data_IF_188621303150
#
_entry.id   IF_188621303150
#
_cell.length_a   1.000
_cell.length_b   1.000
_cell.length_c   1.000
_cell.angle_alpha   90.00
_cell.angle_beta   90.00
_cell.angle_gamma   90.00
#
_symmetry.space_group_name_H-M   'P 1'
#
loop_
_entity.id
_entity.type
_entity.pdbx_description
1 polymer ?
#
# COMPACT_ATOMS: atom_id res chain seq x y z
N UNK A 1 1.24 -5.53 17.90
CA UNK A 1 0.06 -4.47 17.54
C UNK A 1 -0.35 -5.00 15.84
N UNK A 2 -2.08 -5.23 15.95
CA UNK A 2 -2.07 -5.78 14.68
C UNK A 2 -1.41 -5.35 13.27
N UNK A 3 -1.54 -5.88 12.13
CA UNK A 3 -1.07 -5.70 11.02
C UNK A 3 -1.56 -4.51 10.54
N UNK A 4 -2.89 -4.45 10.02
CA UNK A 4 -3.40 -3.32 9.85
C UNK A 4 -4.23 -2.56 11.19
N UNK A 5 -4.46 -1.29 11.27
CA UNK A 5 -4.62 -0.69 12.50
C UNK A 5 -5.74 0.44 11.92
N UNK A 6 -7.03 0.29 12.65
CA UNK A 6 -7.78 0.99 12.50
C UNK A 6 -7.28 2.37 12.10
N UNK A 7 -8.38 3.04 11.31
CA UNK A 7 -8.03 4.84 11.19
C UNK A 7 -9.28 5.16 11.28
N UNK A 8 -9.48 5.97 12.52
CA UNK A 8 -10.40 6.72 12.53
C UNK A 8 -10.68 7.88 12.07
N UNK A 9 -12.18 8.46 11.28
CA UNK A 9 -12.20 9.43 10.80
C UNK A 9 -12.48 10.74 11.56
N UNK A 10 -12.05 11.94 11.48
CA UNK A 10 -11.67 12.73 12.12
C UNK A 10 -12.26 13.75 12.00
N UNK A 11 -13.47 14.80 13.05
CA UNK A 11 -13.93 16.03 12.52
C UNK A 11 -13.11 16.84 12.07
N UNK A 12 -13.97 18.17 11.44
CA UNK A 12 -13.09 19.34 10.62
C UNK A 12 -12.00 19.95 12.44
N UNK A 13 -12.58 19.94 13.09
CA UNK A 13 -12.14 20.38 14.40
C UNK A 13 -10.58 20.14 14.75
N UNK A 14 -10.10 18.95 15.10
CA UNK A 14 -9.19 18.08 14.86
C UNK A 14 -8.34 18.71 13.99
N UNK A 15 -8.47 19.36 12.57
CA UNK A 15 -7.63 19.80 12.16
C UNK A 15 -7.10 20.91 12.01
N UNK A 16 -7.61 21.59 12.75
CA UNK A 16 -7.77 23.27 13.17
C UNK A 16 -6.67 23.17 14.35
N UNK A 17 -6.76 22.36 15.68
CA UNK A 17 -5.86 22.04 16.78
C UNK A 17 -5.28 21.41 16.67
N UNK A 18 -5.09 20.19 15.66
CA UNK A 18 -4.01 18.85 16.26
C UNK A 18 -2.81 19.69 15.13
N UNK A 19 -1.40 19.73 15.90
CA UNK A 19 -0.03 19.83 15.45
C UNK A 19 -0.23 19.62 13.91
N UNK A 20 0.24 19.95 13.02
CA UNK A 20 0.10 19.99 11.73
C UNK A 20 1.80 19.70 11.29
N UNK A 21 2.76 20.23 11.84
CA UNK A 21 4.28 20.49 11.50
C UNK A 21 4.91 19.83 12.35
N UNK A 22 5.50 18.33 12.01
CA UNK A 22 6.34 17.51 12.77
C UNK A 22 7.87 18.35 12.79
N UNK A 23 8.43 18.13 11.57
CA UNK A 23 9.69 18.96 11.32
C UNK A 23 9.41 19.97 9.97
N UNK A 24 9.69 21.22 9.89
CA UNK A 24 9.62 22.40 8.73
C UNK A 24 10.65 21.82 7.61
N UNK A 25 12.24 21.30 7.63
CA UNK A 25 13.44 21.32 6.87
C UNK A 25 13.17 19.78 5.90
N UNK A 26 11.73 19.27 6.80
CA UNK A 26 11.53 18.11 5.94
C UNK A 26 11.11 18.82 4.31
N UNK A 27 11.77 17.78 3.59
CA UNK A 27 11.30 17.62 2.17
C UNK A 27 10.52 16.55 1.59
N UNK A 28 9.52 16.03 1.17
CA UNK A 28 8.73 15.27 0.96
C UNK A 28 9.16 14.82 -1.05
N UNK A 29 10.30 13.81 -0.73
CA UNK A 29 11.04 13.18 -1.71
C UNK A 29 9.81 11.79 -2.43
N UNK A 30 9.02 12.00 -3.04
CA UNK A 30 8.02 10.71 -3.85
C UNK A 30 8.38 11.12 -5.35
N UNK A 31 9.33 12.17 -5.79
CA UNK A 31 9.16 12.87 -7.42
C UNK A 31 10.41 11.69 -7.90
N UNK A 32 11.16 10.96 -7.24
CA UNK A 32 12.17 9.83 -8.35
C UNK A 32 11.26 8.83 -8.99
N UNK A 33 11.29 9.01 -10.36
CA UNK A 33 11.67 8.33 -11.21
C UNK A 33 9.65 7.97 -11.99
N UNK A 34 8.55 9.75 -12.13
CA UNK A 34 8.02 9.71 -12.88
C UNK A 34 8.32 9.90 -14.44
N UNK A 35 7.66 8.79 -15.09
CA UNK A 35 7.68 8.78 -16.56
C UNK A 35 6.38 9.70 -16.93
N UNK A 36 6.49 10.44 -18.45
CA UNK A 36 5.28 11.29 -18.62
C UNK A 36 3.95 10.33 -19.23
N UNK A 37 4.15 9.38 -19.28
CA UNK A 37 2.96 8.73 -19.72
C UNK A 37 2.28 8.27 -18.79
N UNK A 38 0.87 8.54 -19.09
CA UNK A 38 -0.10 8.56 -17.51
C UNK A 38 -1.03 7.06 -18.39
N UNK A 39 -0.99 5.92 -17.78
CA UNK A 39 -1.58 4.56 -18.17
C UNK A 39 -2.12 3.92 -17.18
N UNK A 40 -2.96 3.07 -17.32
CA UNK A 40 -4.11 2.27 -16.26
C UNK A 40 -3.94 1.18 -17.03
N UNK A 41 -3.08 0.53 -16.23
CA UNK A 41 -2.59 -1.02 -16.17
C UNK A 41 -2.96 -1.82 -15.27
N UNK A 42 -3.57 -3.08 -15.26
CA UNK A 42 -4.05 -3.72 -14.37
C UNK A 42 -3.54 -5.31 -14.54
N UNK A 43 -2.81 -5.65 -13.66
CA UNK A 43 -2.47 -7.04 -13.52
C UNK A 43 -3.36 -7.87 -12.00
N UNK A 44 -3.45 -9.12 -13.05
CA UNK A 44 -4.34 -10.12 -11.74
C UNK A 44 -3.03 -11.15 -11.01
N UNK A 45 -3.53 -11.10 -9.82
CA UNK A 45 -2.35 -11.88 -9.41
C UNK A 45 -3.11 -13.12 -8.60
N UNK A 46 -2.72 -14.52 -8.50
CA UNK A 46 -3.24 -15.35 -7.79
C UNK A 46 -2.28 -16.46 -7.51
N UNK A 47 -2.53 -17.65 -7.18
CA UNK A 47 -2.33 -18.81 -7.01
C UNK A 47 -1.50 -19.64 -8.89
N UNK A 48 -2.28 -19.14 -9.49
CA UNK A 48 -1.77 -19.58 -11.37
C UNK A 48 -0.68 -18.50 -11.59
N UNK A 49 -0.45 -17.28 -10.94
CA UNK A 49 0.83 -16.25 -11.11
C UNK A 49 0.28 -14.60 -11.27
N UNK A 50 0.94 -14.35 -12.19
CA UNK A 50 0.94 -12.75 -12.61
C UNK A 50 0.53 -12.46 -13.89
N UNK A 51 -1.01 -11.70 -14.54
CA UNK A 51 -0.70 -11.58 -15.96
C UNK A 51 -1.66 -10.36 -15.85
N UNK A 52 -1.14 -9.65 -16.80
CA UNK A 52 -1.27 -8.30 -17.28
C UNK A 52 -2.75 -8.38 -18.43
N UNK A 53 -3.90 -7.93 -17.53
CA UNK A 53 -4.83 -7.84 -17.99
C UNK A 53 -5.98 -6.86 -18.56
N UNK A 54 -5.33 -5.44 -18.58
CA UNK A 54 -5.66 -4.27 -19.02
C UNK A 54 -4.52 -3.45 -18.77
N UNK A 55 -4.26 -2.68 -20.44
CA UNK A 55 -3.22 -1.43 -20.58
C UNK A 55 -3.76 -0.35 -21.54
N UNK A 56 -4.62 0.49 -21.40
CA UNK A 56 -4.89 1.36 -21.29
C UNK A 56 -4.62 2.89 -20.99
N UNK A 57 -4.85 4.17 -22.08
CA UNK A 57 -4.64 4.95 -21.44
C UNK A 57 -5.67 5.14 -20.19
N UNK A 58 -5.53 5.83 -19.29
CA UNK A 58 -6.12 6.74 -18.31
C UNK A 58 -7.56 7.55 -19.32
N UNK A 59 -8.67 7.41 -18.68
CA UNK A 59 -9.79 7.81 -18.68
C UNK A 59 -10.78 7.61 -17.98
N UNK A 60 -12.40 8.20 -18.06
CA UNK A 60 -13.28 8.22 -17.07
C UNK A 60 -13.97 6.86 -16.83
N UNK A 61 -13.42 6.22 -17.68
CA UNK A 61 -14.25 4.71 -17.70
C UNK A 61 -13.56 3.81 -17.34
N UNK A 62 -12.20 3.74 -16.44
CA UNK A 62 -11.21 2.73 -15.93
C UNK A 62 -11.83 2.63 -14.78
N UNK A 63 -12.58 3.11 -13.85
CA UNK A 63 -13.21 3.13 -12.95
C UNK A 63 -14.50 1.95 -13.11
N UNK A 64 -15.18 2.05 -14.19
CA UNK A 64 -16.50 1.28 -14.55
C UNK A 64 -15.81 0.23 -14.99
N UNK A 65 -14.85 0.03 -15.65
CA UNK A 65 -13.93 -1.50 -16.30
C UNK A 65 -13.55 -2.12 -14.80
N UNK A 66 -12.84 -1.56 -13.90
CA UNK A 66 -12.30 -2.02 -12.76
C UNK A 66 -13.56 -2.88 -11.81
N UNK A 67 -14.45 -2.17 -11.88
CA UNK A 67 -16.09 -3.01 -11.23
C UNK A 67 -16.40 -3.73 -11.98
N UNK A 68 -16.59 -3.94 -13.27
CA UNK A 68 -16.96 -5.17 -14.52
C UNK A 68 -15.98 -6.14 -14.26
N UNK A 69 -15.11 -5.89 -13.85
CA UNK A 69 -13.52 -6.99 -13.98
C UNK A 69 -13.39 -7.52 -12.70
N UNK A 70 -13.83 -7.23 -11.45
CA UNK A 70 -13.21 -7.82 -10.55
C UNK A 70 -14.21 -8.93 -9.65
N UNK A 71 -15.49 -8.59 -10.13
CA UNK A 71 -16.10 -9.77 -9.74
C UNK A 71 -16.10 -11.44 -10.24
N UNK A 72 -14.86 -11.26 -11.24
CA UNK A 72 -14.56 -12.78 -12.14
C UNK A 72 -13.18 -12.75 -11.60
N UNK A 73 -12.71 -12.09 -10.56
CA UNK A 73 -11.23 -12.67 -9.96
C UNK A 73 -11.19 -12.14 -8.56
N UNK A 74 -11.89 -11.94 -7.91
CA UNK A 74 -12.08 -11.15 -6.27
C UNK A 74 -12.88 -12.19 -5.75
N UNK A 75 -13.19 -12.52 -4.53
CA UNK A 75 -14.24 -13.10 -4.00
C UNK A 75 -14.59 -12.32 -2.70
N UNK A 76 -15.64 -12.26 -1.99
CA UNK A 76 -16.78 -11.79 -1.42
C UNK A 76 -15.54 -10.58 0.31
N UNK A 77 -15.08 -10.77 0.81
CA UNK A 77 -14.05 -10.24 1.94
C UNK A 77 -12.78 -9.46 0.98
N UNK A 78 -13.13 -7.92 0.56
CA UNK A 78 -12.69 -6.97 -0.23
C UNK A 78 -11.43 -6.03 0.61
N UNK A 79 -10.27 -5.87 0.56
CA UNK A 79 -9.83 -4.79 0.86
C UNK A 79 -9.50 -3.87 -0.34
N UNK A 80 -9.41 -3.23 -0.49
CA UNK A 80 -8.76 -1.91 -1.49
C UNK A 80 -8.30 -1.23 -0.71
N UNK A 81 -6.65 -1.14 -1.40
CA UNK A 81 -5.82 -0.31 -0.66
C UNK A 81 -5.49 0.62 -2.21
N UNK A 82 -5.22 1.85 -1.31
CA UNK A 82 -4.97 3.04 -2.39
C UNK A 82 -4.62 4.11 -1.47
N UNK A 83 -4.26 5.42 -1.93
CA UNK A 83 -3.97 6.56 -0.89
C UNK A 83 -2.36 6.23 -1.22
N UNK A 84 -1.65 4.95 -1.53
CA UNK A 84 -0.24 5.14 -1.05
C UNK A 84 0.76 5.93 -0.89
N UNK A 85 0.74 6.79 0.24
CA UNK A 85 1.78 8.09 0.74
C UNK A 85 3.06 7.91 1.17
N UNK A 86 4.36 8.61 1.31
CA UNK A 86 4.99 8.96 1.98
C UNK A 86 4.61 10.24 3.04
N UNK A 87 4.90 9.95 4.35
CA UNK A 87 4.37 11.01 5.74
C UNK A 87 5.33 12.35 5.21
N UNK A 88 4.10 13.30 4.62
CA UNK A 88 5.12 14.85 5.05
C UNK A 88 5.13 14.75 6.46
N UNK A 89 6.53 15.56 7.00
CA UNK A 89 6.82 15.71 8.37
C UNK A 89 6.59 17.50 7.90
N UNK A 90 6.82 18.03 7.41
CA UNK A 90 5.94 19.36 7.14
C UNK A 90 4.72 19.93 7.29
N UNK A 91 4.10 18.93 6.79
CA UNK A 91 2.55 19.04 6.68
C UNK A 91 1.90 17.64 6.66
N UNK A 92 1.86 17.10 7.93
CA UNK A 92 0.80 15.61 7.46
C UNK A 92 0.04 15.61 7.82
N UNK A 93 -1.05 16.75 7.10
CA UNK A 93 -2.56 16.89 6.59
C UNK A 93 -2.41 16.94 5.01
N UNK A 94 -1.39 17.26 4.58
CA UNK A 94 -1.15 17.35 3.04
C UNK A 94 -0.33 16.06 2.83
N UNK A 95 -1.22 15.51 1.32
CA UNK A 95 -1.08 14.98 0.09
C UNK A 95 -0.39 15.30 -1.29
N UNK A 96 0.10 14.73 -2.31
CA UNK A 96 0.14 14.89 -3.33
C UNK A 96 -1.36 14.71 -4.01
N UNK A 97 -1.94 15.64 -4.99
CA UNK A 97 -2.40 15.18 -6.00
C UNK A 97 -2.54 13.78 -6.80
N UNK A 98 -1.56 13.20 -6.82
CA UNK A 98 -1.36 11.72 -7.29
C UNK A 98 -2.21 10.69 -6.24
N UNK A 99 -1.74 10.68 -5.01
CA UNK A 99 -2.14 10.05 -3.39
C UNK A 99 -3.79 10.85 -3.23
N UNK A 100 -3.95 11.84 -3.43
CA UNK A 100 -5.50 12.35 -3.43
C UNK A 100 -6.23 11.37 -4.27
N UNK A 101 -6.11 11.51 -5.79
CA UNK A 101 -6.64 10.97 -7.04
C UNK A 101 -6.83 9.10 -6.72
N UNK A 102 -5.69 8.45 -6.33
CA UNK A 102 -5.90 7.05 -6.16
C UNK A 102 -6.59 7.32 -5.05
N UNK A 103 -6.97 7.25 -3.90
CA UNK A 103 -7.69 7.45 -2.87
C UNK A 103 -9.33 7.84 -3.07
N UNK A 104 -9.40 8.99 -3.75
CA UNK A 104 -10.89 9.04 -4.61
C UNK A 104 -11.23 7.86 -5.48
N UNK A 105 -10.51 7.56 -6.27
CA UNK A 105 -10.77 6.22 -6.89
C UNK A 105 -10.89 4.69 -5.91
N UNK A 106 -10.42 5.03 -5.21
CA UNK A 106 -10.57 3.71 -4.06
C UNK A 106 -12.08 3.75 -3.38
N UNK A 107 -12.44 4.88 -2.88
CA UNK A 107 -13.54 5.52 -2.17
C UNK A 107 -14.88 5.28 -3.60
N UNK A 108 -14.56 5.86 -3.99
CA UNK A 108 -15.63 5.65 -5.12
C UNK A 108 -15.84 4.39 -6.01
N UNK A 109 -15.01 3.81 -5.91
CA UNK A 109 -14.75 2.03 -6.27
C UNK A 109 -15.99 1.14 -5.23
N UNK A 110 -15.69 1.59 -4.14
CA UNK A 110 -16.47 1.19 -2.54
C UNK A 110 -18.04 1.70 -3.28
N UNK A 111 -18.07 2.79 -3.17
CA UNK A 111 -19.49 3.26 -2.97
C UNK A 111 -20.34 2.44 -4.38
N UNK A 112 -19.38 2.26 -5.62
CA UNK A 112 -20.24 1.74 -6.65
C UNK A 112 -20.40 0.38 -6.42
N UNK A 113 -19.26 -0.12 -5.95
CA UNK A 113 -19.43 -1.99 -5.43
C UNK A 113 -20.66 -2.15 -4.76
N UNK A 114 -20.69 -1.43 -3.48
CA UNK A 114 -21.76 -1.27 -2.67
C UNK A 114 -23.42 -1.52 -3.75
N UNK A 115 -23.15 -0.42 -4.34
CA UNK A 115 -24.38 -0.10 -5.50
C UNK A 115 -25.11 -1.12 -6.38
N UNK A 116 -23.69 -1.47 -6.60
CA UNK A 116 -23.68 -2.56 -7.67
C UNK A 116 -23.94 -4.14 -7.46
N UNK A 117 -23.25 -4.53 -6.49
CA UNK A 117 -23.06 -5.81 -5.91
C UNK A 117 -23.39 -6.30 -4.68
N UNK A 118 -23.50 -5.29 -3.95
CA UNK A 118 -23.87 -5.67 -2.48
C UNK A 118 -22.45 -6.08 -1.89
N UNK A 119 -21.81 -5.51 -2.30
CA UNK A 119 -20.60 -5.97 -1.91
C UNK A 119 -19.53 -4.58 -1.34
N UNK A 120 -19.07 -4.74 0.33
CA UNK A 120 -18.39 -3.76 0.96
C UNK A 120 -17.12 -4.01 1.18
N UNK A 121 -16.15 -3.53 0.10
CA UNK A 121 -14.75 -3.56 0.53
C UNK A 121 -14.68 -2.58 1.94
N UNK A 122 -13.67 -2.81 2.57
CA UNK A 122 -12.89 -1.77 3.32
C UNK A 122 -11.88 -1.03 3.09
N UNK A 123 -11.29 0.54 3.33
CA UNK A 123 -10.30 1.05 2.97
C UNK A 123 -8.78 0.76 3.22
N UNK A 124 -7.92 0.55 2.85
CA UNK A 124 -6.34 0.56 3.17
C UNK A 124 -5.66 1.59 2.88
N UNK A 125 -4.92 2.27 3.78
CA UNK A 125 -4.35 3.34 3.21
C UNK A 125 -3.02 2.84 3.73
N UNK A 126 -2.10 2.25 2.61
CA UNK A 126 -0.60 2.42 2.70
C UNK A 126 0.36 3.14 2.70
N UNK A 127 1.20 3.62 4.07
CA UNK A 127 1.92 4.43 4.53
C UNK A 127 3.38 4.37 4.59
N UNK A 128 4.44 5.10 3.93
CA UNK A 128 5.67 4.79 3.53
C UNK A 128 6.32 5.86 4.57
N UNK A 129 6.94 5.14 5.28
CA UNK A 129 8.16 6.19 6.71
C UNK A 129 9.32 5.62 6.45
N UNK A 130 9.59 5.26 5.23
CA UNK A 130 11.11 4.72 5.34
C UNK A 130 11.69 5.99 4.90
N UNK A 131 11.30 7.22 4.25
CA UNK A 131 12.28 7.98 3.22
C UNK A 131 12.23 9.59 4.04
N UNK A 132 12.99 10.21 4.92
CA UNK A 132 12.71 11.01 5.94
C UNK A 132 14.30 12.03 5.35
N UNK A 133 14.05 12.42 4.03
CA UNK A 133 15.32 13.35 3.50
C UNK A 133 15.44 14.92 3.63
N UNK A 134 15.80 15.59 4.30
CA UNK A 134 16.03 17.03 4.76
C UNK A 134 16.20 17.57 3.57
N UNK A 135 15.21 19.25 2.99
CA UNK A 135 15.21 19.99 1.99
C UNK A 135 16.74 20.17 1.54
N UNK A 136 17.98 19.97 2.41
CA UNK A 136 19.16 19.87 2.00
C UNK A 136 20.00 18.60 1.22
N UNK A 137 19.13 17.73 1.34
CA UNK A 137 19.52 16.49 0.91
C UNK A 137 19.97 15.40 1.73
N UNK A 138 20.35 15.84 2.95
CA UNK A 138 21.61 15.48 4.20
C UNK A 138 19.66 14.50 4.87
N UNK A 139 20.79 13.28 5.24
CA UNK A 139 19.70 12.77 6.25
C UNK A 139 19.50 12.90 7.79
N UNK A 140 18.75 12.19 7.94
CA UNK A 140 18.29 13.35 9.42
C UNK A 140 18.90 12.79 10.70
N UNK A 141 19.52 12.06 11.48
CA UNK A 141 19.88 11.75 12.82
C UNK A 141 18.58 11.66 13.66
N UNK A 142 17.48 11.08 14.22
CA UNK A 142 16.26 11.14 15.35
C UNK A 142 15.27 10.51 14.29
N UNK A 143 15.35 9.88 13.06
CA UNK A 143 14.59 9.61 12.30
C UNK A 143 13.21 8.79 13.10
N UNK A 144 13.50 8.03 14.17
CA UNK A 144 13.17 7.21 14.74
C UNK A 144 12.03 8.07 15.63
N UNK A 145 12.08 9.50 15.89
CA UNK A 145 11.31 9.88 17.06
C UNK A 145 10.19 10.38 16.33
N UNK A 146 10.57 11.42 15.00
CA UNK A 146 9.95 11.92 14.17
C UNK A 146 8.62 11.32 13.37
N UNK A 147 9.33 10.03 13.10
CA UNK A 147 8.50 8.22 12.65
C UNK A 147 7.20 8.23 13.38
N UNK A 148 7.46 7.79 14.92
CA UNK A 148 6.92 7.80 15.81
C UNK A 148 5.79 8.63 16.03
N UNK A 149 5.87 9.81 15.71
CA UNK A 149 5.04 11.42 16.47
C UNK A 149 3.65 11.26 14.90
N UNK A 150 4.44 10.76 13.68
CA UNK A 150 4.17 10.86 12.41
C UNK A 150 2.84 9.99 12.29
N UNK A 151 3.24 8.39 13.12
CA UNK A 151 2.15 7.57 12.83
C UNK A 151 1.54 6.91 13.91
N UNK A 152 1.34 7.41 15.18
CA UNK A 152 0.80 7.39 15.86
C UNK A 152 0.25 8.02 17.44
N UNK A 153 -1.15 8.14 16.73
CA UNK A 153 -1.69 7.82 15.82
C UNK A 153 -1.72 7.97 14.67
N UNK A 154 -1.93 7.56 13.74
CA UNK A 154 -1.87 7.96 12.00
C UNK A 154 -3.12 8.69 11.74
N UNK A 155 -3.13 9.95 10.99
CA UNK A 155 -4.38 10.62 10.84
C UNK A 155 -4.06 11.02 9.37
N UNK A 156 -5.28 10.67 8.77
CA UNK A 156 -5.95 10.37 7.60
C UNK A 156 -5.81 12.17 7.14
N UNK A 157 -5.28 12.21 6.25
CA UNK A 157 -5.32 13.52 5.22
C UNK A 157 -6.34 14.31 5.16
N UNK A 158 -6.65 15.42 5.69
CA UNK A 158 -7.87 16.05 5.81
C UNK A 158 -8.49 16.34 4.63
N UNK A 159 -8.13 15.99 3.06
CA UNK A 159 -8.65 16.15 2.12
C UNK A 159 -9.23 14.58 1.71
N UNK A 160 -8.56 13.74 2.16
CA UNK A 160 -9.24 12.06 1.76
C UNK A 160 -10.36 12.38 3.24
N UNK A 161 -10.18 12.70 4.35
CA UNK A 161 -10.75 12.33 5.37
C UNK A 161 -12.58 13.01 4.68
N UNK A 162 -12.75 14.33 4.32
CA UNK A 162 -13.50 14.63 3.94
C UNK A 162 -14.03 14.24 2.95
N UNK A 163 -13.53 13.86 1.85
CA UNK A 163 -14.02 12.96 0.86
C UNK A 163 -14.33 11.57 1.32
N UNK A 164 -14.03 11.03 2.10
CA UNK A 164 -14.39 9.82 2.68
C UNK A 164 -16.24 10.28 3.38
N UNK A 165 -15.89 10.99 4.13
CA UNK A 165 -17.40 11.62 5.56
C UNK A 165 -18.65 12.21 3.97
N UNK A 166 -17.81 13.00 2.94
CA UNK A 166 -18.93 13.21 1.99
C UNK A 166 -19.14 11.97 1.26
N UNK A 167 -19.07 11.20 1.01
CA UNK A 167 -19.16 10.08 -0.25
C UNK A 167 -20.10 9.50 1.08
N UNK A 168 -19.73 9.02 2.35
CA UNK A 168 -20.41 8.35 3.46
C UNK A 168 -21.97 8.95 3.48
N UNK A 169 -21.91 10.34 3.72
CA UNK A 169 -23.13 10.97 3.95
C UNK A 169 -23.81 11.31 2.86
N UNK A 170 -23.54 11.01 1.47
CA UNK A 170 -24.08 11.41 0.06
C UNK A 170 -24.52 9.78 -0.30
N UNK A 171 -24.26 8.66 0.46
CA UNK A 171 -24.77 7.60 -0.19
C UNK A 171 -25.25 6.71 0.91
N UNK A 172 -25.24 7.51 2.23
CA UNK A 172 -25.97 6.68 3.30
C UNK A 172 -25.27 5.16 3.76
N UNK A 173 -23.53 5.24 3.92
CA UNK A 173 -23.11 4.52 3.73
C UNK A 173 -21.85 4.36 4.84
N UNK A 174 -21.29 3.68 5.65
CA UNK A 174 -20.24 3.91 6.39
C UNK A 174 -19.53 3.36 5.58
N UNK A 175 -17.68 3.80 5.35
CA UNK A 175 -16.33 3.13 4.92
C UNK A 175 -15.56 2.71 6.41
N UNK A 176 -14.93 1.63 6.64
CA UNK A 176 -14.15 1.27 7.40
C UNK A 176 -13.01 0.97 6.77
N UNK A 177 -11.71 2.31 7.62
CA UNK A 177 -10.59 2.45 6.84
C UNK A 177 -9.55 2.13 8.09
N UNK A 178 -8.35 1.32 7.25
CA UNK A 178 -7.41 1.12 7.81
C UNK A 178 -5.95 1.62 7.44
N UNK A 179 -5.21 1.45 7.98
CA UNK A 179 -3.84 2.05 7.95
C UNK A 179 -2.78 0.96 8.10
N UNK A 180 -1.65 1.07 7.02
CA UNK A 180 -0.56 0.24 7.61
C UNK A 180 0.82 0.75 7.38
N UNK A 181 1.95 0.84 8.57
CA UNK A 181 3.05 1.59 8.10
C UNK A 181 4.13 0.20 6.82
N UNK A 182 4.38 0.55 6.28
CA UNK A 182 4.75 -0.15 5.32
C UNK A 182 6.41 -0.39 5.58
N UNK A 183 7.38 0.63 6.42
CA UNK A 183 8.41 -0.24 6.97
C UNK A 183 8.71 -1.02 8.23
N UNK A 184 7.71 -0.69 8.76
CA UNK A 184 7.28 -2.08 9.88
C UNK A 184 6.40 -3.13 9.53
N UNK A 185 6.19 -2.99 8.34
CA UNK A 185 6.35 -4.65 6.88
C UNK A 185 7.12 -4.98 6.84
N UNK A 186 8.43 -3.82 6.36
CA UNK A 186 9.34 -4.51 5.80
C UNK A 186 10.67 -5.12 6.81
N UNK A 187 10.58 -4.44 7.42
CA UNK A 187 11.50 -5.19 8.62
C UNK A 187 11.00 -6.01 9.40
N UNK A 188 9.58 -6.43 9.17
CA UNK A 188 8.77 -7.66 9.57
C UNK A 188 9.22 -8.63 8.74
N UNK A 189 9.47 -8.66 7.15
CA UNK A 189 9.60 -9.33 6.51
C UNK A 189 11.04 -9.75 6.40
N UNK A 190 11.81 -8.75 6.91
CA UNK A 190 13.50 -8.93 7.01
C UNK A 190 13.24 -9.35 8.33
N UNK A 191 12.90 -9.70 9.24
CA UNK A 191 13.33 -10.83 10.55
C UNK A 191 12.46 -11.81 10.12
N UNK A 192 11.00 -12.30 9.35
CA UNK A 192 11.01 -13.98 9.03
C UNK A 192 12.24 -14.49 7.96
N UNK A 193 12.75 -13.92 7.01
CA UNK A 193 13.36 -14.34 6.40
C UNK A 193 14.92 -14.41 7.31
N UNK A 194 15.57 -13.56 8.33
CA UNK A 194 16.55 -14.01 9.25
C UNK A 194 16.27 -15.38 10.12
N UNK A 195 15.33 -15.72 10.02
CA UNK A 195 14.79 -16.62 10.61
C UNK A 195 14.65 -17.84 9.70
N UNK A 196 14.71 -18.19 8.82
CA UNK A 196 14.75 -18.96 7.90
C UNK A 196 16.17 -18.90 6.85
N UNK A 197 17.29 -19.40 7.48
CA UNK A 197 18.61 -19.12 6.80
C UNK A 197 19.49 -20.58 6.14
N UNK A 198 18.83 -21.41 5.62
CA UNK A 198 18.74 -22.73 4.99
C UNK A 198 17.90 -22.45 3.27
N UNK A 199 16.67 -21.34 3.64
CA UNK A 199 15.95 -21.41 2.38
C UNK A 199 16.37 -21.23 1.15
N UNK A 200 16.24 -22.13 0.46
CA UNK A 200 16.73 -22.33 -1.23
C UNK A 200 16.22 -21.08 -1.87
N UNK A 201 15.05 -20.21 -1.91
CA UNK A 201 14.65 -18.76 -2.86
C UNK A 201 15.30 -17.83 -2.37
N UNK A 202 16.33 -18.07 -1.54
CA UNK A 202 17.17 -16.91 -0.87
C UNK A 202 18.76 -17.15 -1.66
N UNK A 203 19.87 -15.99 -2.04
CA UNK A 203 20.76 -16.19 -2.54
C UNK A 203 21.64 -14.74 -1.86
N UNK A 204 22.49 -14.80 -0.94
CA UNK A 204 23.65 -13.91 -0.43
C UNK A 204 24.78 -13.51 -1.19
N UNK A 205 24.98 -12.57 -2.11
CA UNK A 205 25.72 -11.25 -2.51
C UNK A 205 26.34 -10.25 -1.79
N UNK A 206 27.18 -10.39 -1.42
CA UNK A 206 27.77 -9.22 -0.64
C UNK A 206 26.80 -8.96 0.86
N UNK A 207 26.40 -7.91 1.10
CA UNK A 207 25.66 -7.60 1.92
C UNK A 207 24.05 -7.44 1.23
N UNK A 208 23.61 -7.95 0.20
CA UNK A 208 22.48 -7.68 -0.82
C UNK A 208 21.98 -9.21 -0.32
N UNK A 209 20.63 -9.56 -0.09
CA UNK A 209 20.07 -10.73 -0.16
C UNK A 209 19.17 -10.64 -1.04
N UNK A 210 19.38 -11.47 -2.70
CA UNK A 210 18.55 -11.43 -3.40
C UNK A 210 17.40 -13.20 -3.05
N UNK A 211 15.90 -12.58 -3.78
CA UNK A 211 15.12 -14.18 -4.27
C UNK A 211 14.82 -14.20 -5.31
N UNK A 212 15.24 -15.56 -5.38
CA UNK A 212 14.28 -16.19 -7.02
C UNK A 212 13.33 -16.91 -6.91
N UNK A 213 12.09 -16.28 -7.78
CA UNK A 213 11.19 -16.37 -7.81
C UNK A 213 10.94 -16.98 -9.45
N UNK A 214 10.63 -18.15 -9.80
CA UNK A 214 10.06 -18.69 -10.96
C UNK A 214 11.26 -18.33 -12.29
N UNK A 215 12.18 -18.25 -11.81
CA UNK A 215 13.26 -17.37 -12.76
C UNK A 215 13.40 -15.80 -12.82
N UNK A 216 12.46 -15.26 -12.10
CA UNK A 216 13.08 -13.51 -11.81
C UNK A 216 14.07 -13.76 -10.23
N UNK A 217 14.90 -12.86 -10.34
CA UNK A 217 15.91 -12.85 -9.75
C UNK A 217 15.92 -11.47 -8.83
N UNK A 218 15.43 -10.98 -7.54
CA UNK A 218 15.06 -9.77 -7.25
C UNK A 218 15.48 -9.67 -6.07
N UNK A 219 15.79 -7.91 -5.92
CA UNK A 219 16.44 -7.62 -4.00
C UNK A 219 15.91 -7.51 -3.00
N UNK A 220 15.68 -8.62 -2.09
CA UNK A 220 14.50 -8.22 -0.95
C UNK A 220 15.03 -7.52 0.11
N UNK A 221 16.25 -7.62 0.22
CA UNK A 221 17.69 -6.38 1.47
C UNK A 221 18.69 -6.25 0.83
N UNK A 222 18.78 -4.59 0.69
CA UNK A 222 20.21 -4.26 0.14
C UNK A 222 20.07 -3.35 1.07
N UNK A 223 21.97 -3.53 1.15
CA UNK A 223 22.59 -3.46 2.69
C UNK A 223 22.33 -3.08 3.37
N UNK A 224 21.39 -4.31 4.17
CA UNK A 224 21.14 -4.17 5.36
C UNK A 224 19.91 -3.97 5.50
N UNK A 225 19.23 -3.22 4.56
CA UNK A 225 18.03 -2.35 4.66
C UNK A 225 16.46 -3.47 3.63
N UNK A 226 15.89 -3.32 4.59
CA UNK A 226 14.61 -3.82 3.25
C UNK A 226 13.97 -3.40 2.05
N UNK A 227 13.90 -3.66 1.13
CA UNK A 227 13.43 -3.16 -0.01
C UNK A 227 12.19 -2.84 0.00
N UNK A 228 11.62 -2.29 -0.85
CA UNK A 228 9.81 -2.31 -1.02
C UNK A 228 9.43 -3.81 -1.70
N UNK A 229 9.97 -4.32 -2.47
CA UNK A 229 9.80 -5.46 -2.35
C UNK A 229 9.22 -6.42 -0.93
N UNK A 230 10.01 -6.07 0.14
CA UNK A 230 10.31 -6.68 1.09
C UNK A 230 8.95 -6.13 2.37
N UNK A 231 8.19 -4.88 1.35
CA UNK A 231 7.67 -4.10 2.35
C UNK A 231 6.10 -4.25 1.59
N UNK A 232 5.86 -4.82 0.07
CA UNK A 232 4.74 -5.19 0.19
C UNK A 232 4.82 -6.72 -0.08
N UNK A 233 5.33 -7.98 -0.03
CA UNK A 233 5.30 -8.84 0.35
C UNK A 233 4.82 -9.28 1.81
N UNK A 234 5.07 -8.53 3.24
CA UNK A 234 4.62 -8.33 4.49
C UNK A 234 3.52 -7.76 4.38
N UNK A 235 3.16 -6.67 3.59
CA UNK A 235 1.50 -6.20 3.34
C UNK A 235 1.14 -6.66 3.01
N UNK A 236 0.85 -7.68 1.55
CA UNK A 236 0.17 -8.91 1.23
C UNK A 236 -0.30 -9.72 2.43
N UNK A 237 0.65 -10.21 3.09
CA UNK A 237 0.64 -11.00 4.13
C UNK A 237 -0.20 -10.65 5.65
N UNK A 238 -0.24 -9.20 5.28
CA UNK A 238 -1.16 -8.76 6.72
C UNK A 238 -2.55 -8.58 6.48
N UNK A 239 -2.69 -8.11 4.83
CA UNK A 239 -3.59 -8.10 4.04
C UNK A 239 -4.59 -10.06 4.37
N UNK A 240 -3.93 -11.23 4.00
CA UNK A 240 -4.53 -12.36 3.78
C UNK A 240 -4.22 -12.66 5.55
N UNK A 241 -4.11 -12.32 6.15
CA UNK A 241 -4.32 -13.00 7.77
C UNK A 241 -4.02 -12.20 8.75
N UNK A 242 -4.83 -12.33 9.57
CA UNK A 242 -4.38 -11.85 11.22
C UNK A 242 -3.81 -12.54 12.04
N UNK A 243 -2.40 -12.23 12.49
CA UNK A 243 -2.17 -13.06 13.67
C UNK A 243 -2.13 -12.58 14.60
N UNK A 244 -1.99 -13.62 15.46
CA UNK A 244 -1.74 -13.52 17.27
C UNK A 244 -1.32 -14.25 17.53
N UNK A 245 -0.89 -13.90 19.00
CA UNK A 245 1.00 -15.12 19.52
C UNK A 245 0.33 -16.59 19.28
N UNK A 246 -0.60 -17.08 19.35
CA UNK A 246 -1.28 -18.14 19.46
C UNK A 246 -2.18 -18.85 18.34
N UNK A 247 -2.06 -17.81 17.36
CA UNK A 247 -3.00 -18.51 16.00
C UNK A 247 -3.14 -17.59 14.82
N UNK A 248 -2.51 -18.13 13.85
CA UNK A 248 -2.88 -17.48 12.22
C UNK A 248 -4.04 -17.75 11.64
N UNK A 249 -5.28 -16.74 11.78
CA UNK A 249 -6.82 -16.85 11.18
C UNK A 249 -6.25 -15.90 9.86
N UNK A 250 -7.38 -16.59 8.83
CA UNK A 250 -7.76 -16.01 7.45
C UNK A 250 -8.51 -14.20 7.97
N UNK A 251 -7.93 -13.44 7.20
CA UNK A 251 -8.58 -11.96 7.12
C UNK A 251 -9.29 -11.69 5.69
N UNK A 252 -8.78 -10.92 4.65
CA UNK A 252 -9.06 -11.19 3.64
C UNK A 252 -8.23 -12.23 3.16
N UNK A 253 -9.39 -12.12 1.88
CA UNK A 253 -9.64 -13.11 0.98
C UNK A 253 -9.81 -12.79 -0.41
N UNK A 254 -9.55 -11.21 -0.94
CA UNK A 254 -8.92 -11.01 -1.84
C UNK A 254 -8.47 -9.18 -1.39
N UNK A 255 -7.89 -8.75 -2.73
CA UNK A 255 -7.55 -7.04 -2.76
C UNK A 255 -7.32 -6.78 -3.82
N UNK A 256 -7.41 -5.01 -3.95
CA UNK A 256 -7.29 -4.50 -4.94
C UNK A 256 -6.56 -3.62 -4.56
N UNK A 257 -5.03 -3.34 -5.25
CA UNK A 257 -4.53 -2.71 -4.89
C UNK A 257 -4.12 -1.67 -5.83
N UNK A 258 -4.43 -0.33 -5.08
CA UNK A 258 -3.94 1.05 -6.33
C UNK A 258 -2.87 1.67 -6.42
N UNK A 259 -2.21 1.85 -6.89
CA UNK A 259 -0.66 2.14 -6.58
C UNK A 259 -0.05 3.46 -7.66
N UNK A 260 -0.50 4.78 -6.64
CA UNK A 260 0.06 5.89 -7.54
C UNK A 260 1.34 6.27 -7.50
N UNK A 261 2.21 5.85 -6.65
CA UNK A 261 3.63 5.83 -6.60
C UNK A 261 4.71 5.29 -6.24
N UNK A 262 4.09 3.78 -6.44
CA UNK A 262 5.16 2.95 -6.32
C UNK A 262 5.54 2.09 -7.54
N UNK A 263 6.60 1.75 -7.70
CA UNK A 263 7.35 0.67 -8.69
C UNK A 263 6.56 -0.32 -8.96
N UNK A 264 6.65 -0.50 -10.51
CA UNK A 264 5.35 -1.38 -11.14
C UNK A 264 5.99 -2.60 -10.78
N UNK A 265 7.63 -3.22 -10.56
CA UNK A 265 8.05 -3.99 -10.53
C UNK A 265 8.37 -4.51 -9.14
N UNK A 266 8.43 -3.55 -8.23
CA UNK A 266 8.56 -3.75 -6.47
C UNK A 266 7.06 -4.50 -6.26
N UNK A 267 6.21 -3.85 -6.65
CA UNK A 267 4.65 -4.06 -6.49
C UNK A 267 4.70 -6.02 -6.68
N UNK A 268 4.87 -6.29 -7.98
CA UNK A 268 4.40 -7.07 -8.59
C UNK A 268 5.68 -8.37 -8.45
N UNK A 269 6.63 -8.13 -7.64
CA UNK A 269 7.75 -8.77 -6.78
C UNK A 269 7.07 -9.13 -5.12
N UNK A 270 7.50 -7.97 -5.16
CA UNK A 270 5.99 -7.74 -3.49
C UNK A 270 5.06 -9.69 -3.05
N UNK A 271 4.57 -9.64 -4.43
CA UNK A 271 3.46 -10.71 -4.45
C UNK A 271 4.16 -11.99 -4.52
N UNK A 272 4.92 -12.07 -5.33
CA UNK A 272 5.93 -13.34 -6.11
C UNK A 272 6.25 -13.61 -4.61
N UNK A 273 7.14 -12.90 -4.17
CA UNK A 273 7.79 -12.77 -2.59
C UNK A 273 7.13 -13.12 -1.41
N UNK A 274 5.80 -13.04 -1.24
CA UNK A 274 4.65 -13.18 -0.53
C UNK A 274 4.16 -14.18 -1.00
N UNK A 275 3.77 -15.02 -2.34
CA UNK A 275 3.63 -16.20 -2.73
C UNK A 275 4.20 -17.19 -2.22
N UNK A 276 5.81 -17.00 -2.32
CA UNK A 276 6.84 -17.98 -2.57
C UNK A 276 7.40 -18.21 -1.54
N UNK A 277 7.65 -17.31 -0.65
CA UNK A 277 7.51 -17.00 0.89
C UNK A 277 6.69 -17.62 2.51
N UNK A 278 5.65 -17.13 2.21
CA UNK A 278 4.50 -17.86 3.10
C UNK A 278 3.72 -18.81 2.61
N UNK A 279 3.86 -20.15 3.40
CA UNK A 279 2.90 -20.77 3.22
C UNK A 279 1.48 -20.90 2.68
N UNK A 280 0.80 -21.77 1.96
CA UNK A 280 -0.78 -21.42 1.45
C UNK A 280 -1.10 -20.01 1.34
N UNK A 281 0.05 -19.00 0.55
CA UNK A 281 -0.26 -17.66 0.86
C UNK A 281 -1.58 -18.29 -0.66
N UNK A 282 -2.48 -17.46 -0.22
CA UNK A 282 -3.44 -17.41 -1.54
C UNK A 282 -4.24 -16.14 -1.33
N UNK A 283 -4.16 -15.22 -1.87
CA UNK A 283 -4.48 -13.71 -1.80
C UNK A 283 -5.09 -13.08 -3.61
N UNK A 284 -5.96 -13.67 -3.97
CA UNK A 284 -6.22 -13.38 -5.27
C UNK A 284 -6.21 -11.22 -5.29
N UNK A 285 -5.85 -10.64 -6.12
CA UNK A 285 -5.18 -9.14 -6.21
C UNK A 285 -5.65 -9.02 -7.54
N UNK A 286 -6.23 -8.03 -7.45
CA UNK A 286 -6.02 -6.65 -8.69
C UNK A 286 -5.14 -6.04 -8.66
N UNK A 287 -3.52 -5.76 -8.99
CA UNK A 287 -2.89 -4.62 -9.09
C UNK A 287 -2.89 -3.69 -10.02
N UNK A 288 -3.64 -2.68 -9.44
CA UNK A 288 -3.91 -1.46 -10.62
C UNK A 288 -2.56 -0.08 -10.14
N UNK A 289 -2.18 0.25 -11.59
CA UNK A 289 -1.49 1.05 -11.50
C UNK A 289 -1.99 2.15 -12.21
N UNK A 290 -1.50 3.66 -11.69
CA UNK A 290 -1.97 4.64 -12.11
C UNK A 290 -1.78 6.17 -12.10
N UNK A 291 -1.39 6.52 -13.19
CA UNK A 291 -0.39 7.68 -13.24
C UNK A 291 0.47 7.82 -13.78
N UNK A 292 1.53 8.61 -13.52
CA UNK A 292 2.75 8.87 -14.05
C UNK A 292 3.69 8.25 -12.70
N UNK A 293 3.10 7.01 -12.51
CA UNK A 293 4.09 6.14 -11.43
C UNK A 293 5.06 5.90 -11.62
N UNK A 294 6.10 5.48 -10.58
CA UNK A 294 7.24 5.01 -11.00
C UNK A 294 7.19 4.00 -11.92
N UNK A 295 7.70 3.61 -12.78
CA UNK A 295 7.40 2.39 -13.78
C UNK A 295 8.79 1.97 -14.09
N UNK A 296 9.52 1.70 -13.37
CA UNK A 296 11.08 1.08 -13.04
C UNK A 296 11.19 0.44 -12.50
#
# INVERSE_FOLDING_TARGET
MPDLELMPLKNIEFYKTAEKIIFEDYQCNCKKGWKDEDRFIVYKADKSGITEVINNNINENNLNTLLELSPHYLSEKIIISGGHTVVNLNDRFSVSPEVERSAKFCIDYIIKSIKKFKIKPDFLMEINDFYMEKSDGSEIGKENHFRKIATSPYIIPERINRYIKDSCMKNNTDITSFYVSEKNMADRFKRHIKNQKNNVLFKKINETLYMNVGGEEFEVIKNNKPTCVAGNAATFRAIRYRISPNKTADNYTSHIGVFPLCSKQNVLNGYRAASAFYDDFELPSLLVFFGKSCFQ
#
